data_IF_360766568914
#
_entry.id   IF_360766568914
#
_cell.length_a   1.000
_cell.length_b   1.000
_cell.length_c   1.000
_cell.angle_alpha   90.00
_cell.angle_beta   90.00
_cell.angle_gamma   90.00
#
_symmetry.space_group_name_H-M   'P 1'
#
loop_
_entity.id
_entity.type
_entity.pdbx_description
1 polymer ?
#
# COMPACT_ATOMS: atom_id res chain seq x y z
N UNK A 1 -15.06 18.26 5.55
CA UNK A 1 -14.21 16.78 5.51
C UNK A 1 -15.11 15.87 4.71
N UNK A 2 -15.96 15.37 5.69
CA UNK A 2 -17.18 14.24 5.09
C UNK A 2 -17.60 14.35 3.28
N UNK A 3 -17.82 15.14 3.12
CA UNK A 3 -18.14 15.51 1.44
C UNK A 3 -16.45 15.26 0.69
N UNK A 4 -15.48 15.81 1.03
CA UNK A 4 -14.48 15.91 0.61
C UNK A 4 -13.70 13.89 0.47
N UNK A 5 -13.81 13.32 2.05
CA UNK A 5 -13.54 11.82 1.46
C UNK A 5 -14.87 11.64 1.00
N UNK A 6 -15.96 11.63 0.67
CA UNK A 6 -16.69 10.33 -0.02
C UNK A 6 -16.52 11.23 -1.43
N UNK A 7 -15.79 12.68 -2.05
CA UNK A 7 -15.91 12.79 -3.48
C UNK A 7 -14.84 11.71 -3.75
N UNK A 8 -13.78 11.38 -2.69
CA UNK A 8 -12.25 10.66 -3.11
C UNK A 8 -12.59 9.55 -3.38
N UNK A 9 -13.50 8.43 -2.40
CA UNK A 9 -14.38 7.34 -3.17
C UNK A 9 -15.03 7.14 -4.14
N UNK A 10 -15.30 8.43 -4.70
CA UNK A 10 -16.41 8.36 -5.91
C UNK A 10 -15.17 8.80 -7.14
N UNK A 11 -14.11 9.03 -7.22
CA UNK A 11 -13.22 9.78 -8.34
C UNK A 11 -12.98 8.63 -9.05
N UNK A 12 -12.74 8.62 -10.33
CA UNK A 12 -11.82 7.10 -10.80
C UNK A 12 -10.59 7.47 -10.37
N UNK A 13 -9.93 6.27 -9.48
CA UNK A 13 -8.57 6.09 -8.81
C UNK A 13 -7.66 6.69 -9.45
N UNK A 14 -7.55 6.24 -10.97
CA UNK A 14 -6.28 6.92 -12.20
C UNK A 14 -6.17 8.85 -12.19
N UNK A 15 -7.32 9.48 -11.29
CA UNK A 15 -7.60 10.91 -11.33
C UNK A 15 -7.37 11.08 -9.91
N UNK A 16 -6.78 10.56 -9.07
CA UNK A 16 -6.90 10.64 -7.56
C UNK A 16 -5.83 11.47 -7.11
N UNK A 17 -4.68 11.75 -7.60
CA UNK A 17 -3.67 12.87 -7.14
C UNK A 17 -3.91 13.73 -7.80
N UNK A 18 -4.94 14.68 -9.19
CA UNK A 18 -5.16 15.80 -9.55
C UNK A 18 -6.23 15.88 -8.65
N UNK A 19 -7.61 14.88 -7.95
CA UNK A 19 -8.48 15.24 -7.30
C UNK A 19 -8.02 15.95 -5.71
N UNK A 20 -7.29 15.24 -5.20
CA UNK A 20 -6.69 15.46 -3.77
C UNK A 20 -5.93 16.64 -4.34
N UNK A 21 -5.15 17.42 -5.17
CA UNK A 21 -4.55 18.70 -5.15
C UNK A 21 -5.14 19.76 -5.73
N UNK A 22 -6.69 19.40 -6.37
CA UNK A 22 -8.16 20.82 -6.33
C UNK A 22 -8.34 20.56 -5.09
N UNK A 23 -8.69 19.79 -4.15
CA UNK A 23 -9.08 19.64 -2.79
C UNK A 23 -7.98 20.46 -2.21
N UNK A 24 -7.07 20.20 -2.14
CA UNK A 24 -5.87 21.01 -1.18
C UNK A 24 -6.04 22.75 -1.56
N UNK A 25 -5.94 22.87 -2.77
CA UNK A 25 -6.26 24.07 -3.06
C UNK A 25 -7.61 24.82 -2.81
N UNK A 26 -8.69 23.81 -2.47
CA UNK A 26 -10.07 24.38 -2.67
C UNK A 26 -10.11 24.64 -0.67
N UNK A 27 -9.40 24.00 -0.15
CA UNK A 27 -9.54 23.77 1.29
C UNK A 27 -8.04 23.75 2.13
N UNK A 28 -7.27 24.58 1.68
CA UNK A 28 -6.29 24.76 2.44
C UNK A 28 -6.08 24.51 4.18
N UNK A 29 -7.31 24.67 4.69
CA UNK A 29 -7.15 24.47 6.32
C UNK A 29 -7.40 23.12 6.78
N UNK A 30 -7.91 22.02 5.68
CA UNK A 30 -7.83 20.82 5.78
C UNK A 30 -6.76 19.58 5.10
N UNK A 31 -5.38 20.77 4.59
CA UNK A 31 -4.74 20.40 3.85
C UNK A 31 -3.45 18.67 4.70
N UNK A 32 -3.16 19.21 5.76
CA UNK A 32 -3.23 17.90 6.54
C UNK A 32 -3.99 16.18 6.76
N UNK A 33 -5.35 16.99 7.21
CA UNK A 33 -6.21 16.04 7.75
C UNK A 33 -6.59 15.12 6.17
N UNK A 34 -6.28 15.90 5.02
CA UNK A 34 -6.91 15.42 3.50
C UNK A 34 -5.38 14.21 2.80
N UNK A 35 -4.38 14.93 3.40
CA UNK A 35 -3.01 14.09 2.91
C UNK A 35 -3.02 12.61 3.95
N UNK A 36 -3.48 12.69 4.92
CA UNK A 36 -3.50 11.42 6.15
C UNK A 36 -4.48 10.41 5.98
N UNK A 37 -5.27 11.05 5.27
CA UNK A 37 -6.87 10.24 4.98
C UNK A 37 -6.66 9.52 3.96
N UNK A 38 -6.28 10.39 2.64
CA UNK A 38 -6.24 9.96 1.29
C UNK A 38 -4.97 9.20 0.56
N UNK A 39 -4.95 7.66 0.20
CA UNK A 39 -3.89 6.84 -0.12
C UNK A 39 -3.49 7.94 -1.34
N UNK A 40 -2.54 7.59 -1.87
CA UNK A 40 -1.72 8.22 -2.64
C UNK A 40 -1.36 7.07 -3.70
N UNK A 41 -1.29 7.40 -4.57
CA UNK A 41 -0.33 5.88 -5.49
C UNK A 41 1.35 6.20 -5.06
N UNK A 42 2.16 4.80 -4.34
CA UNK A 42 3.29 4.87 -3.81
C UNK A 42 4.27 5.51 -5.04
N UNK A 43 5.41 6.14 -4.83
CA UNK A 43 6.54 6.33 -5.56
C UNK A 43 7.75 6.11 -4.51
N UNK A 44 8.83 5.76 -5.94
CA UNK A 44 10.09 5.01 -5.18
C UNK A 44 11.24 5.82 -5.92
N UNK A 45 11.97 6.20 -4.48
CA UNK A 45 12.96 6.61 -4.73
C UNK A 45 14.20 6.10 -4.44
N UNK A 46 15.32 6.67 -4.69
CA UNK A 46 17.11 5.99 -4.77
C UNK A 46 17.26 6.60 -3.57
N UNK A 47 18.23 6.01 -2.93
CA UNK A 47 18.98 5.94 -1.22
C UNK A 47 20.60 6.10 -2.30
N UNK A 48 21.23 7.28 -2.59
CA UNK A 48 22.48 6.94 -3.14
C UNK A 48 23.53 6.94 -1.93
N UNK A 49 23.36 6.69 -0.89
CA UNK A 49 24.40 6.60 0.05
C UNK A 49 24.23 5.07 0.53
N UNK A 50 22.90 4.38 0.50
CA UNK A 50 23.06 2.94 0.62
C UNK A 50 22.98 2.16 -0.64
N UNK A 51 22.86 2.33 -1.86
CA UNK A 51 22.81 1.86 -3.32
C UNK A 51 21.48 1.16 -3.23
N UNK A 52 20.10 1.80 -2.75
CA UNK A 52 18.83 0.78 -2.20
C UNK A 52 17.71 1.81 -2.86
N UNK A 53 16.72 1.22 -3.58
CA UNK A 53 15.54 1.85 -3.57
C UNK A 53 15.13 1.75 -2.26
N UNK A 54 14.00 2.94 -1.94
CA UNK A 54 13.00 2.88 -1.44
C UNK A 54 11.92 3.89 -1.64
N UNK A 55 10.44 3.40 -0.88
CA UNK A 55 8.92 3.85 -0.66
C UNK A 55 8.88 5.25 -0.02
N UNK A 56 8.28 6.20 -0.90
CA UNK A 56 7.94 7.40 -0.57
C UNK A 56 6.51 7.23 -0.25
N UNK A 57 6.47 7.77 1.12
CA UNK A 57 4.95 8.06 1.71
C UNK A 57 5.34 9.19 2.58
N UNK A 58 4.02 9.67 3.40
CA UNK A 58 3.45 10.56 4.01
C UNK A 58 4.30 10.37 5.61
N UNK A 59 4.44 8.86 5.88
CA UNK A 59 5.15 8.49 7.20
C UNK A 59 6.48 8.89 7.26
N UNK A 60 7.36 8.67 5.90
CA UNK A 60 8.47 9.11 5.80
C UNK A 60 9.21 10.58 5.12
N UNK A 61 8.54 11.34 5.33
CA UNK A 61 8.06 13.05 4.58
C UNK A 61 8.44 13.54 5.87
N UNK A 62 9.26 15.21 5.80
CA UNK A 62 9.47 16.00 6.28
C UNK A 62 9.30 17.19 5.92
N UNK A 63 8.43 17.82 5.75
CA UNK A 63 8.69 19.47 4.56
C UNK A 63 8.84 18.71 3.37
N UNK A 64 9.92 18.95 2.00
CA UNK A 64 9.45 18.42 0.72
C UNK A 64 10.30 17.36 0.80
N UNK A 65 11.17 16.65 2.13
CA UNK A 65 11.77 15.66 1.98
C UNK A 65 11.83 14.46 2.65
N UNK A 66 12.32 13.44 1.98
CA UNK A 66 11.86 11.29 2.69
C UNK A 66 13.04 11.48 3.34
N UNK A 67 12.86 10.54 4.56
CA UNK A 67 13.48 9.96 4.81
C UNK A 67 14.11 8.03 4.39
N UNK A 68 15.12 7.85 4.07
CA UNK A 68 15.31 6.38 3.43
C UNK A 68 16.02 5.64 4.78
N UNK A 69 14.83 4.48 4.46
CA UNK A 69 14.98 3.60 5.47
C UNK A 69 16.48 2.85 5.62
N UNK A 70 17.36 3.14 4.91
CA UNK A 70 18.68 2.49 4.82
C UNK A 70 19.14 3.26 5.45
N UNK A 71 19.97 4.34 5.03
CA UNK A 71 20.76 5.60 5.54
C UNK A 71 20.17 6.42 6.57
N UNK A 72 19.37 6.29 6.73
CA UNK A 72 18.42 7.00 7.76
C UNK A 72 18.51 8.51 7.39
N UNK A 73 19.00 8.67 6.04
CA UNK A 73 19.23 10.03 5.45
C UNK A 73 17.75 10.67 4.69
N UNK A 74 17.24 12.04 4.86
CA UNK A 74 16.33 12.80 3.83
C UNK A 74 16.98 13.21 2.90
N UNK A 75 15.90 12.70 1.58
CA UNK A 75 16.11 13.65 0.36
C UNK A 75 15.08 14.02 -0.27
N UNK A 76 15.07 15.44 -0.65
CA UNK A 76 16.79 16.20 -0.35
C UNK A 76 17.24 16.61 1.15
N UNK A 77 18.77 16.66 1.22
CA UNK A 77 19.28 16.45 2.78
C UNK A 77 18.10 17.77 3.47
N UNK A 78 18.01 17.48 4.70
CA UNK A 78 17.13 18.35 5.64
C UNK A 78 17.83 17.54 6.96
N UNK A 79 18.33 19.26 8.14
CA UNK A 79 19.09 18.89 9.44
C UNK A 79 18.60 18.41 10.28
N UNK A 80 16.71 19.13 10.25
CA UNK A 80 16.24 19.13 11.59
C UNK A 80 14.73 18.31 11.23
N UNK A 81 15.12 16.83 9.94
CA UNK A 81 13.87 16.07 10.31
C UNK A 81 13.73 15.20 11.19
N UNK A 82 12.67 14.86 11.91
CA UNK A 82 12.49 13.88 12.78
C UNK A 82 13.19 12.60 12.26
N UNK A 83 13.75 11.69 13.45
CA UNK A 83 14.23 10.39 13.11
C UNK A 83 14.20 9.72 14.27
N UNK A 84 13.56 8.34 14.43
CA UNK A 84 13.59 7.72 15.22
C UNK A 84 14.67 7.31 16.53
N UNK A 85 14.12 7.23 17.55
CA UNK A 85 15.43 7.12 18.41
C UNK A 85 16.06 5.40 18.18
N UNK A 86 17.63 5.56 19.14
CA UNK A 86 18.69 4.55 18.14
C UNK A 86 17.86 3.21 18.64
N UNK A 87 16.77 2.67 19.13
CA UNK A 87 16.32 1.99 20.11
C UNK A 87 15.03 1.09 19.03
N UNK A 88 14.15 2.40 18.49
CA UNK A 88 13.43 2.02 17.42
C UNK A 88 13.96 1.99 16.06
N UNK A 89 14.95 2.79 15.83
CA UNK A 89 15.81 2.46 14.80
C UNK A 89 16.44 1.47 14.70
N UNK A 90 17.03 0.39 15.23
CA UNK A 90 17.52 -0.91 15.58
C UNK A 90 16.41 -1.91 14.81
N UNK A 91 15.24 -1.62 15.37
CA UNK A 91 13.99 -2.85 15.31
C UNK A 91 13.45 -1.98 13.73
N UNK A 92 13.61 -0.87 13.55
CA UNK A 92 13.26 -0.11 11.87
C UNK A 92 14.35 -1.28 10.75
N UNK A 93 15.38 -0.99 11.00
CA UNK A 93 16.53 -1.31 10.06
C UNK A 93 16.09 -3.57 10.42
N UNK A 94 15.80 -3.57 11.22
CA UNK A 94 15.65 -5.64 11.30
C UNK A 94 14.30 -5.76 10.63
N UNK A 95 13.31 -4.92 10.73
CA UNK A 95 12.04 -5.00 9.90
C UNK A 95 12.18 -5.04 8.55
N UNK A 96 12.73 -4.23 8.45
CA UNK A 96 13.36 -3.81 6.78
C UNK A 96 13.96 -5.15 6.39
N UNK A 97 14.65 -5.84 7.04
CA UNK A 97 15.46 -7.00 6.54
C UNK A 97 14.52 -8.05 6.16
N UNK A 98 13.95 -8.73 7.49
CA UNK A 98 12.75 -9.19 7.69
C UNK A 98 11.51 -9.11 6.45
N UNK A 99 10.95 -7.94 6.84
CA UNK A 99 9.91 -7.95 5.66
C UNK A 99 10.40 -7.47 3.87
N UNK A 100 12.24 -7.30 3.76
CA UNK A 100 12.44 -7.28 2.42
C UNK A 100 12.42 -9.27 1.87
N UNK A 101 12.31 -9.93 3.02
CA UNK A 101 12.48 -11.79 2.77
C UNK A 101 10.66 -11.86 2.49
N UNK A 102 9.65 -11.33 3.62
CA UNK A 102 8.56 -11.60 3.09
C UNK A 102 8.10 -11.24 1.81
N UNK A 103 8.45 -10.05 1.45
CA UNK A 103 8.11 -9.55 -0.27
C UNK A 103 9.05 -10.89 -1.21
N UNK A 104 10.50 -10.85 -0.95
CA UNK A 104 10.84 -12.04 -2.12
C UNK A 104 10.01 -13.29 -2.21
N UNK A 105 9.52 -14.16 -0.91
CA UNK A 105 8.55 -14.92 -0.76
C UNK A 105 7.56 -14.82 -1.38
N UNK A 106 6.46 -13.61 -1.28
CA UNK A 106 5.03 -13.21 -1.51
C UNK A 106 4.72 -12.69 -2.80
N UNK A 107 6.12 -12.05 -3.16
CA UNK A 107 6.08 -10.72 -4.60
C UNK A 107 6.98 -11.32 -5.58
N UNK A 108 7.83 -12.01 -4.94
CA UNK A 108 8.92 -12.62 -6.11
C UNK A 108 9.65 -11.06 -6.76
N UNK A 109 9.72 -9.96 -5.90
CA UNK A 109 10.80 -8.90 -6.47
C UNK A 109 9.72 -7.57 -5.83
N UNK A 110 10.35 -6.52 -6.46
CA UNK A 110 9.32 -5.20 -5.92
C UNK A 110 10.21 -4.65 -5.06
N UNK A 111 9.68 -3.40 -4.50
CA UNK A 111 10.55 -2.81 -3.42
C UNK A 111 9.78 -2.62 -2.04
N UNK A 112 10.22 -3.20 -1.02
CA UNK A 112 9.76 -3.09 0.41
C UNK A 112 9.75 -2.12 1.05
N UNK A 113 9.58 -1.00 2.02
CA UNK A 113 9.96 0.14 3.08
C UNK A 113 9.49 -0.58 4.54
N UNK A 114 10.43 -0.11 5.38
CA UNK A 114 9.47 -0.19 6.87
C UNK A 114 9.79 1.41 7.62
N UNK A 115 8.99 2.25 8.04
CA UNK A 115 9.11 2.92 8.80
C UNK A 115 8.85 3.26 10.01
N UNK A 116 9.34 3.34 11.46
CA UNK A 116 9.02 3.21 12.41
C UNK A 116 8.95 4.66 12.99
N UNK A 117 8.18 5.02 13.99
CA UNK A 117 8.23 6.52 14.80
C UNK A 117 7.61 6.37 15.87
N UNK A 118 8.54 7.13 17.36
CA UNK A 118 7.62 6.75 19.08
C UNK A 118 5.84 7.46 18.77
N UNK A 119 5.10 6.70 18.94
CA UNK A 119 3.93 7.32 19.27
C UNK A 119 3.80 8.27 20.84
N UNK A 120 2.92 9.21 21.56
CA UNK A 120 2.63 9.49 22.61
C UNK A 120 2.52 8.94 23.68
N UNK A 121 1.90 7.66 23.79
CA UNK A 121 1.98 6.70 24.94
C UNK A 121 2.69 5.77 24.75
N UNK A 122 4.27 5.87 25.14
CA UNK A 122 4.92 5.01 25.28
C UNK A 122 5.01 3.97 24.17
N UNK A 123 4.19 4.48 23.33
CA UNK A 123 3.95 2.85 21.91
C UNK A 123 4.79 3.46 21.22
N UNK A 124 5.07 2.48 20.20
CA UNK A 124 5.20 3.22 18.39
C UNK A 124 4.75 2.65 17.43
N UNK A 125 4.60 3.41 16.47
CA UNK A 125 3.70 3.07 14.96
C UNK A 125 4.84 2.38 14.22
N UNK A 126 4.52 1.32 12.95
CA UNK A 126 5.23 0.62 12.16
C UNK A 126 4.18 1.08 10.70
N UNK A 127 4.81 1.50 9.84
CA UNK A 127 4.46 1.93 8.71
C UNK A 127 5.35 0.88 7.10
N UNK A 128 4.83 -0.55 7.20
CA UNK A 128 5.22 -1.15 6.28
C UNK A 128 4.49 -0.96 4.95
N UNK A 129 5.13 -0.93 3.89
CA UNK A 129 4.88 -0.44 2.28
C UNK A 129 5.32 -1.41 1.35
N UNK A 130 4.65 -2.37 0.09
CA UNK A 130 5.09 -2.45 -0.63
C UNK A 130 4.41 -2.38 -2.01
N UNK A 131 5.27 -1.81 -2.61
CA UNK A 131 5.00 -1.50 -4.09
C UNK A 131 5.46 -2.67 -5.43
N UNK A 132 4.91 -3.05 -5.89
CA UNK A 132 5.08 -4.21 -7.21
C UNK A 132 4.44 -3.73 -8.69
N UNK A 133 5.50 -3.19 -9.63
CA UNK A 133 5.40 -3.00 -10.75
C UNK A 133 5.21 -4.45 -11.79
N UNK A 134 3.91 -5.03 -12.02
CA UNK A 134 3.59 -5.98 -12.84
C UNK A 134 3.27 -5.60 -14.03
N UNK A 135 3.67 -4.26 -14.69
CA UNK A 135 3.93 -4.11 -15.91
C UNK A 135 4.57 -4.72 -17.06
N UNK A 136 4.68 -4.55 -18.35
CA UNK A 136 4.98 -5.31 -19.40
C UNK A 136 6.70 -5.04 -19.08
N UNK A 137 6.88 -3.56 -18.61
CA UNK A 137 8.30 -3.32 -19.00
C UNK A 137 9.27 -3.73 -16.85
N UNK A 138 8.16 -4.16 -16.45
CA UNK A 138 8.68 -4.46 -15.20
C UNK A 138 8.77 -6.26 -14.57
N UNK A 139 7.90 -6.73 -13.62
CA UNK A 139 8.33 -8.18 -13.60
C UNK A 139 7.01 -9.32 -14.23
N UNK A 140 6.04 -8.50 -14.72
CA UNK A 140 4.92 -9.06 -15.67
C UNK A 140 5.19 -9.25 -16.68
N UNK A 141 6.21 -10.36 -16.95
CA UNK A 141 5.50 -10.69 -18.59
C UNK A 141 4.40 -12.08 -18.50
N UNK A 142 3.07 -11.43 -18.96
CA UNK A 142 1.79 -11.84 -18.69
C UNK A 142 0.91 -11.17 -20.01
N UNK A 143 1.04 -11.61 -20.91
CA UNK A 143 -0.04 -11.91 -22.41
C UNK A 143 -0.52 -10.00 -22.59
N UNK A 144 -1.80 -9.76 -22.26
CA UNK A 144 -2.62 -8.72 -22.90
C UNK A 144 -2.14 -7.24 -21.48
N UNK A 145 -1.33 -7.84 -20.10
CA UNK A 145 -1.31 -6.68 -19.24
C UNK A 145 -0.36 -5.35 -19.97
N UNK A 146 -0.62 -4.69 -20.06
CA UNK A 146 0.05 -3.36 -20.34
C UNK A 146 1.01 -2.63 -19.34
N UNK A 147 -0.28 -2.44 -18.11
CA UNK A 147 0.17 -1.54 -17.12
C UNK A 147 -0.84 -2.80 -15.88
N UNK A 148 -0.17 -3.08 -15.04
CA UNK A 148 -0.24 -3.62 -13.91
C UNK A 148 0.82 -3.05 -12.43
N UNK A 149 -0.01 -2.61 -11.41
CA UNK A 149 0.64 -1.86 -10.21
C UNK A 149 -0.58 -2.61 -8.70
N UNK A 150 0.34 -2.92 -7.80
CA UNK A 150 -0.36 -3.58 -6.90
C UNK A 150 0.74 -2.68 -5.87
N UNK A 151 0.16 -2.03 -4.88
CA UNK A 151 0.30 -1.33 -3.36
C UNK A 151 -0.13 -1.46 -2.35
N UNK A 152 0.66 -1.94 -1.56
CA UNK A 152 0.18 -2.04 -0.16
C UNK A 152 0.72 -1.46 0.92
N UNK A 153 -0.19 -0.77 2.04
CA UNK A 153 0.13 -0.48 3.16
C UNK A 153 -0.39 -0.10 4.02
N UNK A 154 0.56 -1.07 5.48
CA UNK A 154 0.11 -1.55 6.67
C UNK A 154 0.54 -0.17 7.32
N UNK A 155 -0.01 0.26 9.05
CA UNK A 155 0.21 0.95 9.68
C UNK A 155 -0.54 -0.04 10.67
N UNK A 156 0.61 -0.07 11.19
CA UNK A 156 0.40 -0.60 13.03
C UNK A 156 0.39 0.21 13.71
N UNK A 157 -0.18 0.49 14.97
CA UNK A 157 -0.24 1.09 16.13
C UNK A 157 0.24 0.31 17.17
N UNK A 158 1.15 0.46 18.02
CA UNK A 158 1.92 -1.00 19.02
C UNK A 158 1.85 0.10 20.37
N UNK A 159 0.25 -0.26 21.40
CA UNK A 159 0.73 -0.06 22.76
C UNK A 159 0.99 -1.29 23.63
N UNK A 160 2.49 -0.83 24.08
CA UNK A 160 2.74 -1.86 25.31
C UNK A 160 2.49 -1.74 26.39
N UNK A 161 1.97 -2.39 27.08
CA UNK A 161 1.28 -2.53 28.44
C UNK A 161 2.43 -4.45 28.97
N UNK A 162 3.13 -4.00 29.63
CA UNK A 162 4.25 -4.91 30.24
C UNK A 162 4.34 -5.99 29.62
N UNK A 163 4.44 -7.38 29.77
CA UNK A 163 4.40 -8.58 29.03
C UNK A 163 3.45 -8.42 27.55
N UNK A 164 2.39 -7.96 27.49
CA UNK A 164 1.23 -7.74 26.51
C UNK A 164 1.77 -6.16 25.34
N UNK A 165 1.45 -6.76 24.33
CA UNK A 165 0.82 -5.53 23.43
C UNK A 165 -0.43 -5.45 22.95
N UNK A 166 -0.98 -4.11 23.08
CA UNK A 166 -2.09 -3.77 21.44
C UNK A 166 -1.57 -3.27 20.66
N UNK A 167 -2.54 -4.71 19.48
CA UNK A 167 -1.51 -4.00 18.04
C UNK A 167 -3.12 -3.39 17.10
N UNK A 168 -2.97 -2.56 16.80
CA UNK A 168 -3.80 -2.28 15.46
C UNK A 168 -3.39 -2.34 14.55
N UNK A 169 -3.64 -2.70 13.27
CA UNK A 169 -3.10 -2.88 11.98
C UNK A 169 -4.51 -2.23 11.23
N UNK A 170 -4.00 -1.13 10.36
CA UNK A 170 -4.72 -0.49 9.89
C UNK A 170 -4.30 -1.03 7.88
N UNK A 171 -4.70 -1.75 7.06
CA UNK A 171 -4.15 -2.29 5.61
C UNK A 171 -5.33 -1.70 4.56
N UNK A 172 -4.34 -1.24 3.83
CA UNK A 172 -4.70 -0.61 2.56
C UNK A 172 -3.91 -1.27 1.86
N UNK A 173 -4.62 -1.94 0.42
CA UNK A 173 -4.45 -2.98 -0.68
C UNK A 173 -4.82 -1.89 -1.71
N UNK A 174 -4.02 -0.64 -3.20
CA UNK A 174 -4.56 -0.35 -4.08
C UNK A 174 -4.10 -1.30 -5.16
N UNK A 175 -4.87 -1.64 -6.58
CA UNK A 175 -4.75 -2.45 -7.47
C UNK A 175 -5.05 -1.63 -8.69
N UNK A 176 -4.03 -1.56 -9.62
CA UNK A 176 -4.59 -1.17 -10.97
C UNK A 176 -3.70 -1.90 -12.17
N UNK A 177 -5.18 -2.25 -13.06
CA UNK A 177 -4.78 -3.56 -13.77
C UNK A 177 -5.18 -2.61 -14.99
N UNK A 178 -4.56 -2.42 -16.35
CA UNK A 178 -4.68 -2.17 -17.72
C UNK A 178 -4.02 -3.02 -18.44
N UNK A 179 -5.46 -3.83 -19.04
CA UNK A 179 -5.16 -4.36 -20.50
C UNK A 179 -5.21 -3.93 -21.52
N UNK A 180 -4.77 -4.17 -22.61
CA UNK A 180 -5.06 -3.42 -24.20
C UNK A 180 -4.97 -4.98 -25.15
N UNK A 181 -5.86 -5.39 -25.89
CA UNK A 181 -6.12 -6.07 -26.66
C UNK A 181 -7.25 -5.71 -27.49
N UNK A 182 -6.68 -5.52 -28.97
CA UNK A 182 -7.35 -5.34 -30.40
C UNK A 182 -8.64 -5.86 -30.63
N UNK A 183 -9.26 -7.03 -30.60
CA UNK A 183 -10.63 -7.21 -30.44
C UNK A 183 -11.67 -6.73 -29.18
N UNK A 184 -11.13 -6.80 -28.16
CA UNK A 184 -11.73 -6.33 -26.85
C UNK A 184 -11.78 -4.87 -26.28
N UNK A 185 -10.59 -3.77 -26.63
CA UNK A 185 -10.13 -2.84 -26.56
C UNK A 185 -9.29 -2.52 -25.38
N UNK A 186 -9.15 -1.74 -25.02
CA UNK A 186 -8.78 -0.87 -23.53
C UNK A 186 -9.49 -1.51 -22.50
N UNK A 187 -9.05 -2.46 -21.36
CA UNK A 187 -9.51 -2.62 -20.00
C UNK A 187 -9.08 -1.79 -18.91
N UNK A 188 -9.46 -1.18 -18.13
CA UNK A 188 -8.88 -0.38 -16.82
C UNK A 188 -9.63 -1.12 -16.07
N UNK A 189 -8.82 -1.47 -14.97
CA UNK A 189 -9.48 -1.65 -13.79
C UNK A 189 -8.89 -1.28 -12.00
N UNK A 190 -9.37 -0.13 -11.51
CA UNK A 190 -8.34 0.51 -10.85
C UNK A 190 -9.45 0.64 -9.69
N UNK A 191 -8.58 0.57 -8.11
CA UNK A 191 -9.27 0.93 -7.00
C UNK A 191 -8.23 0.79 -5.81
N UNK A 192 -9.41 0.50 -4.65
CA UNK A 192 -8.62 0.32 -3.35
C UNK A 192 -9.47 -0.53 -2.45
N UNK A 193 -9.07 -1.09 -1.46
CA UNK A 193 -9.73 -1.85 -0.24
C UNK A 193 -9.11 -1.38 0.91
N UNK A 194 -9.29 -0.62 2.02
CA UNK A 194 -8.90 -1.00 3.51
C UNK A 194 -9.59 -1.64 4.66
N UNK A 195 -8.82 -2.18 5.29
CA UNK A 195 -9.35 -3.40 6.26
C UNK A 195 -8.39 -2.87 7.58
N UNK A 196 -9.08 -2.79 8.92
CA UNK A 196 -8.55 -2.97 10.01
C UNK A 196 -8.41 -4.35 10.91
N UNK A 197 -7.56 -4.61 11.76
CA UNK A 197 -7.59 -5.56 12.70
C UNK A 197 -6.83 -5.14 14.18
N UNK A 198 -7.60 -5.45 15.23
CA UNK A 198 -6.77 -5.19 16.46
C UNK A 198 -6.69 -6.40 17.22
N UNK A 199 -5.72 -6.66 17.86
CA UNK A 199 -5.30 -7.73 18.54
C UNK A 199 -4.29 -8.00 19.82
N UNK A 200 -4.78 -8.06 21.03
CA UNK A 200 -3.60 -8.20 21.85
C UNK A 200 -2.72 -9.81 21.82
N UNK A 201 -1.38 -9.00 22.14
CA UNK A 201 -0.72 -10.43 21.62
C UNK A 201 -0.04 -10.18 22.52
N UNK A 202 0.99 -11.28 23.62
CA UNK A 202 2.09 -11.25 24.40
C UNK A 202 3.55 -11.48 23.35
N UNK A 203 4.17 -10.54 23.93
CA UNK A 203 5.43 -9.71 23.39
C UNK A 203 6.54 -11.14 23.49
N UNK A 204 6.62 -12.22 23.73
CA UNK A 204 7.75 -12.99 23.67
C UNK A 204 8.67 -12.98 23.02
N UNK A 205 8.19 -13.70 21.79
CA UNK A 205 8.56 -13.86 20.52
C UNK A 205 8.72 -12.39 19.73
N UNK A 206 9.13 -11.32 20.19
CA UNK A 206 8.96 -9.98 20.14
C UNK A 206 8.31 -8.93 18.93
N UNK A 207 8.24 -7.86 18.68
CA UNK A 207 6.65 -7.41 18.35
C UNK A 207 7.44 -7.91 16.46
N UNK A 208 7.97 -7.81 15.49
CA UNK A 208 8.28 -8.22 14.56
C UNK A 208 7.66 -9.55 14.01
N UNK A 209 7.63 -10.06 14.80
CA UNK A 209 7.21 -11.57 15.13
C UNK A 209 5.25 -11.76 14.78
N UNK A 210 5.05 -11.16 15.72
CA UNK A 210 3.72 -10.77 15.76
C UNK A 210 3.45 -9.64 14.55
N UNK A 211 3.80 -8.51 14.84
CA UNK A 211 3.17 -7.61 13.04
C UNK A 211 3.41 -8.50 12.04
N UNK A 212 4.43 -9.51 11.59
CA UNK A 212 4.76 -9.96 10.81
C UNK A 212 2.94 -10.73 10.24
N UNK A 213 3.33 -12.17 11.70
CA UNK A 213 1.58 -12.68 11.46
C UNK A 213 0.55 -11.84 10.75
N UNK A 214 0.31 -10.44 11.45
CA UNK A 214 -1.28 -9.78 11.00
C UNK A 214 -1.05 -9.29 9.97
N UNK A 215 -0.18 -8.94 9.40
CA UNK A 215 0.33 -8.68 8.33
C UNK A 215 0.13 -9.68 7.35
N UNK A 216 0.44 -10.61 7.25
CA UNK A 216 0.06 -11.88 5.93
C UNK A 216 -1.49 -12.17 6.34
N UNK A 217 -1.54 -12.68 7.69
CA UNK A 217 -3.19 -12.78 7.70
C UNK A 217 -4.29 -11.47 6.39
N UNK A 218 -3.92 -10.60 7.20
CA UNK A 218 -4.97 -9.44 6.84
C UNK A 218 -4.78 -9.14 5.16
N UNK A 219 -3.06 -9.25 4.78
CA UNK A 219 -3.01 -9.47 3.30
C UNK A 219 -3.93 -10.61 2.37
N UNK A 220 -4.00 -11.57 3.23
CA UNK A 220 -4.30 -12.84 2.78
C UNK A 220 -5.67 -12.49 1.92
N UNK A 221 -6.43 -11.57 3.71
CA UNK A 221 -7.85 -11.71 3.82
C UNK A 221 -8.25 -10.25 2.33
N UNK A 222 -7.65 -9.70 2.21
CA UNK A 222 -7.44 -8.30 1.42
C UNK A 222 -7.00 -9.22 -0.16
N UNK A 223 -5.83 -9.90 -0.42
CA UNK A 223 -6.35 -10.50 -1.66
C UNK A 223 -7.59 -11.58 -2.50
N UNK A 224 -8.16 -12.21 -1.22
CA UNK A 224 -9.15 -12.83 -1.59
C UNK A 224 -10.02 -11.87 -1.99
N UNK A 225 -10.69 -10.80 -1.26
CA UNK A 225 -11.89 -9.45 -1.07
C UNK A 225 -11.31 -8.85 -2.89
N UNK A 226 -10.34 -8.60 -3.09
CA UNK A 226 -9.80 -7.85 -4.34
C UNK A 226 -9.82 -9.15 -5.48
N UNK A 227 -9.87 -10.20 -5.33
CA UNK A 227 -10.01 -11.14 -6.48
C UNK A 227 -11.86 -11.24 -6.32
N UNK A 228 -12.72 -11.47 -5.46
CA UNK A 228 -14.39 -11.67 -5.70
C UNK A 228 -14.72 -10.51 -6.16
N UNK A 229 -14.21 -9.00 -5.49
CA UNK A 229 -15.02 -7.68 -6.47
C UNK A 229 -14.63 -7.16 -7.51
N UNK A 230 -13.09 -7.53 -8.00
CA UNK A 230 -12.40 -7.22 -9.19
C UNK A 230 -12.29 -7.79 -10.49
N UNK A 231 -12.54 -9.13 -10.00
CA UNK A 231 -13.33 -10.35 -11.48
C UNK A 231 -14.00 -10.95 -11.09
N UNK A 232 -14.82 -11.08 -10.02
CA UNK A 232 -16.71 -11.40 -9.74
C UNK A 232 -17.59 -10.49 -9.87
N UNK A 233 -17.46 -9.49 -8.93
CA UNK A 233 -18.98 -8.66 -8.89
C UNK A 233 -18.94 -7.55 -10.35
N UNK A 234 -17.44 -6.98 -10.35
CA UNK A 234 -17.45 -6.46 -11.75
C UNK A 234 -17.71 -7.16 -12.93
N UNK A 235 -17.94 -8.07 -13.62
CA UNK A 235 -17.60 -9.36 -14.16
C UNK A 235 -19.72 -9.17 -14.28
N UNK A 236 -19.79 -9.34 -13.28
CA UNK A 236 -21.50 -9.67 -12.86
C UNK A 236 -21.88 -8.79 -12.98
N UNK A 237 -21.85 -7.35 -12.90
CA UNK A 237 -21.73 -6.09 -13.55
C UNK A 237 -22.03 -5.82 -14.67
N UNK A 238 -20.91 -6.08 -15.54
CA UNK A 238 -20.98 -5.81 -17.28
C UNK A 238 -22.03 -7.19 -17.96
N UNK A 239 -22.32 -8.27 -17.17
CA UNK A 239 -23.34 -9.12 -17.52
C UNK A 239 -24.56 -8.90 -17.35
N UNK A 240 -24.86 -8.57 -16.17
CA UNK A 240 -26.07 -7.36 -15.87
C UNK A 240 -26.99 -6.31 -16.70
N UNK A 241 -25.40 -5.80 -17.00
CA UNK A 241 -26.07 -4.63 -18.00
C UNK A 241 -26.33 -4.73 -19.75
N UNK A 242 -25.79 -5.84 -20.14
CA UNK A 242 -25.94 -6.86 -21.40
C UNK A 242 -25.80 -8.35 -20.98
N UNK A 243 -26.73 -8.83 -20.98
CA UNK A 243 -26.73 -9.92 -20.70
C UNK A 243 -26.24 -10.90 -21.89
N UNK A 244 -25.57 -11.96 -22.02
CA UNK A 244 -25.31 -12.69 -23.04
C UNK A 244 -26.13 -13.86 -23.74
N UNK A 245 -26.41 -13.43 -25.09
CA UNK A 245 -27.70 -14.17 -25.60
C UNK A 245 -27.13 -15.52 -25.01
N UNK A 246 -28.98 -16.07 -24.92
CA UNK A 246 -29.08 -17.69 -24.58
C UNK A 246 -28.20 -18.57 -24.99
N UNK A 247 -27.59 -18.78 -24.47
CA UNK A 247 -27.05 -20.34 -25.68
C UNK A 247 -25.36 -19.97 -25.10
N UNK A 248 -24.24 -18.78 -24.80
CA UNK A 248 -23.41 -18.91 -25.29
C UNK A 248 -22.62 -19.04 -23.64
N UNK A 249 -21.60 -20.22 -23.90
CA UNK A 249 -21.03 -20.58 -22.95
C UNK A 249 -19.81 -19.64 -23.09
N UNK A 250 -19.54 -18.82 -22.31
CA UNK A 250 -18.31 -17.57 -22.28
C UNK A 250 -17.24 -18.68 -21.99
N UNK A 251 -16.47 -19.36 -23.03
CA UNK A 251 -15.41 -20.06 -22.81
C UNK A 251 -13.93 -18.94 -22.35
N UNK A 252 -13.31 -19.20 -21.45
CA UNK A 252 -12.42 -18.77 -20.99
C UNK A 252 -11.54 -18.82 -22.67
N UNK A 253 -10.46 -17.89 -22.71
CA UNK A 253 -9.75 -18.50 -23.46
C UNK A 253 -8.41 -19.19 -22.95
N UNK A 254 -8.16 -20.50 -23.79
CA UNK A 254 -7.15 -21.60 -23.36
C UNK A 254 -6.02 -20.43 -23.47
N UNK A 255 -5.55 -21.35 -21.94
CA UNK A 255 -3.95 -20.61 -21.32
C UNK A 255 -2.81 -21.38 -22.21
N UNK A 256 -2.64 -20.14 -23.48
CA UNK A 256 -1.32 -20.65 -24.29
C UNK A 256 -0.50 -20.55 -23.21
#
# INVERSE_FOLDING_TARGET
MEAAMDLMRRISPNKSEMALSALLSLLPDHSSDLLSQVDQPLQVYFDTESGKEFILCEYNRDADSYRSPWSNIYYPPLEDGPIPSPHLRKLEVEANDVFAVYRDQYYEGGVSSVYMWEDDNEGFVSCFLIKKDGSRKADGRRGYLQEGAWEAVHVIEVDQEKETAHYCLTSTVMLSLTTENKPSGTFNLSGSIRRQMNLDLPVEDGHLCNMGKMIEEMEGKLRNSLDQVYFGKTREMVCILRPPPEGLQVRLPESS
#
